data_IF_186308786682
#
_entry.id   IF_186308786682
#
_cell.length_a   1.000
_cell.length_b   1.000
_cell.length_c   1.000
_cell.angle_alpha   90.00
_cell.angle_beta   90.00
_cell.angle_gamma   90.00
#
_symmetry.space_group_name_H-M   'P 1'
#
loop_
_entity.id
_entity.type
_entity.pdbx_description
1 polymer ?
#
# COMPACT_ATOMS: atom_id res chain seq x y z
N UNK A 1 -19.59 14.84 -1.56
CA UNK A 1 -18.00 15.50 -1.76
C UNK A 1 -17.44 14.78 -3.04
N UNK A 2 -17.34 15.53 -4.02
CA UNK A 2 -16.94 15.62 -5.64
C UNK A 2 -15.34 14.59 -4.89
N UNK A 3 -15.22 13.94 -6.04
CA UNK A 3 -13.94 12.76 -6.08
C UNK A 3 -12.89 13.14 -6.22
N UNK A 4 -12.28 13.12 -5.65
CA UNK A 4 -10.34 13.76 -5.94
C UNK A 4 -9.86 12.97 -6.96
N UNK A 5 -10.03 13.62 -8.28
CA UNK A 5 -9.27 12.72 -9.35
C UNK A 5 -8.05 12.32 -8.90
N UNK A 6 -6.73 12.45 -8.48
CA UNK A 6 -5.76 11.74 -8.19
C UNK A 6 -5.93 10.51 -7.51
N UNK A 7 -6.92 10.57 -6.67
CA UNK A 7 -7.04 9.41 -6.05
C UNK A 7 -8.23 8.27 -7.08
N UNK A 8 -7.35 6.96 -7.03
CA UNK A 8 -7.40 5.54 -7.82
C UNK A 8 -8.56 5.40 -7.52
N UNK A 9 -9.89 4.69 -8.32
CA UNK A 9 -10.87 3.86 -8.02
C UNK A 9 -10.64 2.90 -7.25
N UNK A 10 -11.46 2.59 -6.22
CA UNK A 10 -11.02 1.82 -5.07
C UNK A 10 -9.65 1.94 -4.20
N UNK A 11 -8.65 2.97 -4.16
CA UNK A 11 -8.03 3.60 -3.24
C UNK A 11 -8.19 3.81 -1.61
N UNK A 12 -7.85 3.11 -0.69
CA UNK A 12 -8.72 3.83 0.58
C UNK A 12 -8.10 4.75 0.90
N UNK A 13 -9.25 5.81 1.32
CA UNK A 13 -9.04 6.79 2.06
C UNK A 13 -8.35 6.87 3.45
N UNK A 14 -8.49 5.63 3.88
CA UNK A 14 -8.11 5.08 5.40
C UNK A 14 -6.64 5.40 5.29
N UNK A 15 -6.03 4.39 4.57
CA UNK A 15 -4.54 4.30 4.20
C UNK A 15 -4.09 5.47 4.27
N UNK A 16 -4.48 6.44 3.04
CA UNK A 16 -4.13 7.39 2.60
C UNK A 16 -3.45 8.46 3.78
N UNK A 17 -4.83 8.14 4.39
CA UNK A 17 -4.79 9.32 5.66
C UNK A 17 -3.58 8.75 6.92
N UNK A 18 -3.67 7.50 6.78
CA UNK A 18 -2.25 6.91 7.76
C UNK A 18 -1.22 7.16 7.66
N UNK A 19 -1.14 7.06 6.04
CA UNK A 19 0.67 7.49 5.30
C UNK A 19 0.91 8.76 5.27
N UNK A 20 0.00 9.63 6.00
CA UNK A 20 0.49 11.11 5.59
C UNK A 20 0.17 11.58 4.33
N UNK A 21 -0.09 10.70 3.36
CA UNK A 21 -0.36 11.05 1.76
C UNK A 21 -1.77 12.30 2.13
N UNK A 22 -3.09 12.02 2.91
CA UNK A 22 -3.68 12.97 2.69
C UNK A 22 -3.53 13.34 4.14
N UNK A 23 -4.54 14.88 3.90
CA UNK A 23 -4.44 15.29 5.64
C UNK A 23 -5.90 14.59 6.28
N UNK A 24 -5.40 15.54 7.40
CA UNK A 24 -6.64 14.61 8.38
C UNK A 24 -7.99 15.05 8.37
N UNK A 25 -8.21 16.11 7.54
CA UNK A 25 -9.64 15.99 7.08
C UNK A 25 -9.80 15.40 5.61
N UNK A 26 -9.09 14.86 4.72
CA UNK A 26 -9.05 14.05 3.73
C UNK A 26 -9.16 14.86 3.14
N UNK A 27 -8.07 15.66 2.77
CA UNK A 27 -7.68 16.59 1.80
C UNK A 27 -6.51 16.77 1.13
N UNK A 28 -6.22 17.08 0.08
CA UNK A 28 -4.38 17.09 -0.74
C UNK A 28 -4.44 18.58 -0.50
N UNK A 29 -3.23 19.09 0.48
CA UNK A 29 -1.98 19.98 0.17
C UNK A 29 -1.20 19.75 -1.10
N UNK A 30 -0.21 20.78 -1.16
CA UNK A 30 0.72 20.72 -2.14
C UNK A 30 1.38 19.43 -1.96
N UNK A 31 2.45 18.86 -0.99
CA UNK A 31 2.82 18.47 -0.58
C UNK A 31 2.31 16.67 -0.57
N UNK A 32 1.14 16.43 0.01
CA UNK A 32 -0.05 15.10 -0.40
C UNK A 32 0.02 15.18 -1.93
N UNK A 33 -0.40 16.09 -2.45
CA UNK A 33 -0.74 15.99 -4.20
C UNK A 33 0.94 15.12 -4.80
N UNK A 34 1.58 16.05 -4.22
CA UNK A 34 2.86 15.59 -5.15
C UNK A 34 3.27 14.17 -4.13
N UNK A 35 2.96 13.36 -3.17
CA UNK A 35 3.37 12.21 -2.56
C UNK A 35 2.13 11.21 -3.44
N UNK A 36 0.95 11.77 -3.28
CA UNK A 36 0.32 10.52 -4.16
C UNK A 36 0.54 10.48 -5.42
N UNK A 37 0.96 11.39 -6.36
CA UNK A 37 1.40 11.46 -7.80
C UNK A 37 2.42 10.90 -7.83
N UNK A 38 3.41 10.56 -6.95
CA UNK A 38 4.84 9.57 -6.92
C UNK A 38 4.67 7.79 -6.59
N UNK A 39 3.22 7.68 -5.67
CA UNK A 39 2.86 6.79 -5.69
C UNK A 39 2.00 5.69 -6.82
N UNK A 40 1.19 7.11 -6.93
CA UNK A 40 0.66 6.26 -8.21
C UNK A 40 1.16 5.99 -9.31
N UNK A 41 2.27 6.91 -9.37
CA UNK A 41 3.57 6.54 -10.75
C UNK A 41 4.21 5.18 -10.82
N UNK A 42 4.46 5.24 -9.29
CA UNK A 42 5.43 4.12 -9.07
C UNK A 42 4.44 2.58 -9.15
N UNK A 43 3.45 3.08 -8.78
CA UNK A 43 2.50 1.61 -8.82
C UNK A 43 1.74 1.24 -10.21
N UNK A 44 2.04 2.32 -11.42
CA UNK A 44 1.88 2.26 -12.62
C UNK A 44 2.62 1.17 -13.34
N UNK A 45 4.04 1.40 -12.72
CA UNK A 45 5.36 0.99 -13.50
C UNK A 45 5.19 -0.64 -12.95
N UNK A 46 4.65 -0.84 -11.55
CA UNK A 46 4.89 -2.28 -10.82
C UNK A 46 3.85 -2.89 -11.63
N UNK A 47 2.53 -2.74 -11.83
CA UNK A 47 1.42 -3.29 -11.67
C UNK A 47 1.16 -4.40 -12.73
N UNK A 48 2.55 -3.70 -14.08
CA UNK A 48 2.33 -4.89 -15.29
C UNK A 48 3.55 -5.98 -14.86
N UNK A 49 4.25 -5.36 -14.35
CA UNK A 49 5.20 -6.52 -13.77
C UNK A 49 4.43 -7.65 -12.53
N UNK A 50 3.21 -7.49 -11.55
CA UNK A 50 2.25 -8.08 -10.29
C UNK A 50 1.90 -8.95 -11.54
N UNK A 51 1.40 -8.78 -13.12
CA UNK A 51 -0.13 -9.19 -13.42
C UNK A 51 0.83 -10.12 -14.48
N UNK A 52 1.85 -10.12 -14.62
CA UNK A 52 2.96 -10.95 -15.44
C UNK A 52 3.14 -12.10 -15.12
N UNK A 53 3.85 -11.98 -13.36
CA UNK A 53 4.23 -12.58 -12.40
C UNK A 53 2.74 -13.51 -11.81
N UNK A 54 1.72 -12.58 -11.36
CA UNK A 54 0.49 -13.66 -11.19
C UNK A 54 0.15 -14.52 -12.56
N UNK A 55 0.70 -14.20 -14.07
CA UNK A 55 -0.29 -15.22 -15.56
C UNK A 55 0.63 -16.00 -15.11
N UNK A 56 2.00 -16.09 -14.75
CA UNK A 56 2.99 -17.14 -14.93
C UNK A 56 2.69 -17.92 -13.70
N UNK A 57 2.72 -17.68 -13.06
CA UNK A 57 2.95 -18.38 -11.53
C UNK A 57 1.54 -18.76 -10.97
N UNK A 58 0.38 -18.43 -11.00
CA UNK A 58 -0.85 -18.18 -10.58
C UNK A 58 -1.20 -17.55 -9.24
N UNK A 59 0.04 -17.29 -8.43
CA UNK A 59 -0.06 -16.60 -7.15
C UNK A 59 0.98 -16.02 -7.01
N UNK A 60 1.24 -14.55 -6.43
CA UNK A 60 2.42 -13.88 -6.11
C UNK A 60 2.83 -13.64 -4.45
N UNK A 61 3.87 -14.07 -3.98
CA UNK A 61 4.24 -13.25 -2.62
C UNK A 61 5.50 -12.29 -2.46
N UNK A 62 5.39 -11.55 -2.35
CA UNK A 62 6.11 -10.39 -2.51
C UNK A 62 7.06 -9.89 -0.78
N UNK A 63 8.18 -9.46 -0.96
CA UNK A 63 8.62 -9.42 0.35
C UNK A 63 9.19 -7.76 0.12
N UNK A 64 9.20 -7.38 0.80
CA UNK A 64 9.91 -5.69 1.26
C UNK A 64 10.86 -6.02 2.11
N UNK A 65 12.15 -6.07 2.30
CA UNK A 65 13.17 -5.92 3.09
C UNK A 65 13.79 -4.37 3.24
N UNK A 66 13.96 -4.07 4.30
CA UNK A 66 14.35 -2.73 5.07
C UNK A 66 12.72 -1.89 4.52
N UNK A 67 11.84 -2.49 4.91
CA UNK A 67 10.63 -1.88 4.76
C UNK A 67 9.98 -0.61 4.87
N UNK A 68 10.78 -0.43 6.19
CA UNK A 68 10.40 1.32 7.06
C UNK A 68 9.46 1.07 7.23
N UNK A 69 8.56 2.40 6.99
CA UNK A 69 6.65 2.61 7.14
C UNK A 69 6.05 1.79 6.54
N UNK A 70 6.41 0.85 5.72
CA UNK A 70 5.58 -0.01 4.33
C UNK A 70 5.32 1.17 3.94
N UNK A 71 5.31 1.65 2.93
CA UNK A 71 4.22 2.83 2.02
C UNK A 71 4.41 1.66 1.03
N UNK A 72 5.23 1.31 0.70
CA UNK A 72 5.19 0.44 -0.99
C UNK A 72 4.56 -0.67 -0.81
N UNK A 73 4.49 -1.48 0.41
CA UNK A 73 3.94 -2.90 0.76
C UNK A 73 2.47 -2.67 1.00
N UNK A 74 1.74 -1.16 1.32
CA UNK A 74 0.32 -1.46 1.82
C UNK A 74 -0.41 -0.76 0.44
N UNK A 75 0.72 -0.08 -0.10
CA UNK A 75 0.03 0.76 -1.66
C UNK A 75 -0.58 -0.39 -2.54
N UNK A 76 0.50 -1.13 -2.89
CA UNK A 76 0.61 -2.41 -3.37
C UNK A 76 -0.40 -3.55 -3.26
N UNK A 77 -0.55 -3.60 -1.64
CA UNK A 77 -1.89 -4.14 -1.11
C UNK A 77 -3.13 -3.50 -1.80
N UNK A 78 -3.34 -2.26 -1.31
CA UNK A 78 -4.64 -1.66 -1.40
C UNK A 78 -5.07 -1.53 -2.73
N UNK A 79 -3.97 -1.74 -4.04
CA UNK A 79 -4.23 -1.48 -5.22
C UNK A 79 -4.33 -2.48 -6.07
N UNK A 80 -3.75 -3.51 -5.53
CA UNK A 80 -3.85 -4.87 -6.53
C UNK A 80 -4.48 -6.45 -5.60
N UNK A 81 -3.94 -6.35 -4.55
CA UNK A 81 -3.85 -7.51 -3.88
C UNK A 81 -4.80 -7.68 -2.94
N UNK A 82 -5.53 -6.45 -2.44
CA UNK A 82 -6.94 -6.12 -1.76
C UNK A 82 -7.53 -6.73 -2.42
N UNK A 83 -8.18 -7.01 -3.98
CA UNK A 83 -9.28 -7.33 -4.88
C UNK A 83 -9.29 -8.89 -5.09
N UNK A 84 -8.09 -8.79 -4.85
CA UNK A 84 -7.67 -10.51 -4.78
C UNK A 84 -7.70 -11.53 -4.16
N UNK A 85 -8.39 -12.74 -3.57
CA UNK A 85 -8.57 -13.82 -3.08
C UNK A 85 -6.99 -14.45 -2.59
N UNK A 86 -5.72 -14.50 -2.91
CA UNK A 86 -4.38 -14.65 -2.96
C UNK A 86 -3.80 -13.99 -2.83
N UNK A 87 -2.49 -14.35 -2.50
CA UNK A 87 -1.14 -13.71 -2.36
C UNK A 87 -0.66 -12.79 -1.22
N UNK A 88 0.39 -12.62 -1.03
CA UNK A 88 1.17 -12.60 0.65
C UNK A 88 2.14 -11.27 0.51
N UNK A 89 1.86 -10.45 1.12
CA UNK A 89 2.79 -8.87 1.32
C UNK A 89 3.81 -9.76 2.67
N UNK A 90 5.44 -9.72 2.55
CA UNK A 90 5.98 -9.28 4.14
C UNK A 90 6.83 -8.00 4.07
N UNK A 91 6.75 -7.40 5.04
CA UNK A 91 7.47 -6.26 4.58
C UNK A 91 8.30 -6.89 6.06
N UNK A 92 9.70 -6.45 6.07
CA UNK A 92 10.89 -7.09 6.61
C UNK A 92 11.90 -5.41 7.26
N UNK A 93 11.61 -5.60 8.72
CA UNK A 93 11.92 -4.31 9.06
C UNK A 93 12.69 -4.01 10.68
N UNK A 94 14.36 -3.65 10.51
CA UNK A 94 14.17 -4.22 12.15
C UNK A 94 14.26 -3.37 13.26
N UNK A 95 13.52 -2.14 13.01
CA UNK A 95 13.13 -1.52 13.78
C UNK A 95 11.79 -1.84 14.54
N UNK A 96 11.54 -2.36 15.75
CA UNK A 96 10.31 -3.13 16.43
C UNK A 96 9.09 -2.57 16.37
N UNK A 97 8.80 -0.95 16.63
CA UNK A 97 8.36 0.15 16.38
C UNK A 97 7.77 0.38 15.11
N UNK A 98 8.40 0.24 14.14
CA UNK A 98 7.81 0.32 12.56
C UNK A 98 7.21 -0.80 12.22
N UNK A 99 8.03 -2.02 12.76
CA UNK A 99 7.18 -3.30 12.24
C UNK A 99 5.84 -3.30 13.47
N UNK A 100 5.59 -3.05 14.82
CA UNK A 100 4.21 -2.69 15.12
C UNK A 100 3.29 -2.28 14.49
N UNK A 101 3.73 -0.74 14.44
CA UNK A 101 2.63 0.38 13.63
C UNK A 101 2.41 -0.22 12.33
N UNK A 102 2.92 -1.28 11.62
CA UNK A 102 2.29 -1.67 10.49
C UNK A 102 1.06 -2.66 10.60
N UNK A 103 1.54 -3.41 11.38
CA UNK A 103 0.76 -4.68 11.73
C UNK A 103 -0.54 -4.10 12.54
N UNK A 104 -0.43 -2.57 13.17
CA UNK A 104 -1.63 -2.44 13.70
C UNK A 104 -2.20 -1.50 12.67
N UNK A 105 -1.70 -1.25 11.59
CA UNK A 105 -2.36 -0.49 10.46
C UNK A 105 -2.80 -1.41 9.55
N UNK A 106 -2.29 -2.64 9.45
CA UNK A 106 -3.22 -3.59 8.27
C UNK A 106 -3.91 -4.02 9.10
N UNK A 107 -3.79 -4.40 10.43
CA UNK A 107 -5.18 -4.93 11.61
C UNK A 107 -6.57 -3.82 11.15
N UNK A 108 -6.49 -2.63 11.47
CA UNK A 108 -7.49 -1.56 10.97
C UNK A 108 -8.29 -1.31 9.77
N UNK A 109 -6.97 -1.71 8.51
CA UNK A 109 -7.54 -1.36 7.54
C UNK A 109 -8.19 -3.66 6.96
N UNK A 110 -7.81 -4.11 7.75
CA UNK A 110 -8.74 -5.17 7.19
C UNK A 110 -7.63 -6.22 6.25
N UNK A 111 -6.35 -5.35 6.04
CA UNK A 111 -5.43 -6.32 5.12
C UNK A 111 -4.62 -7.21 5.73
N UNK A 112 -5.71 -8.62 5.69
CA UNK A 112 -5.34 -9.61 6.24
C UNK A 112 -4.07 -10.52 5.59
N UNK A 113 -3.89 -10.33 4.29
CA UNK A 113 -2.68 -11.09 3.44
C UNK A 113 -1.51 -10.10 3.68
N UNK A 114 -1.27 -9.49 4.77
CA UNK A 114 0.06 -8.91 5.26
C UNK A 114 0.88 -9.32 6.14
N UNK A 115 2.04 -9.41 6.65
CA UNK A 115 2.39 -9.90 7.78
C UNK A 115 3.65 -8.93 7.89
N UNK A 116 4.56 -8.61 9.03
CA UNK A 116 5.52 -7.85 9.16
C UNK A 116 6.41 -8.49 10.09
N UNK A 117 7.38 -8.60 9.89
CA UNK A 117 8.72 -9.99 10.53
C UNK A 117 9.57 -8.67 10.86
N UNK A 118 10.31 -9.20 11.81
CA UNK A 118 11.86 -8.17 12.15
C UNK A 118 12.50 -8.54 12.29
#
# INVERSE_FOLDING_TARGET
MPPIPEIRPGQSLELLQALHILTRDGKLNQDSRRKLKQVNHLFHFIEPLLAELVATNGTLTLADHGAGKSYLGFILYDLFFKSRDDGHIYGIETRPELVDNARDLASRLGFARMSFLN
#
